data_IF_888523566055
#
_entry.id   IF_888523566055
#
_cell.length_a   1.000
_cell.length_b   1.000
_cell.length_c   1.000
_cell.angle_alpha   90.00
_cell.angle_beta   90.00
_cell.angle_gamma   90.00
#
_symmetry.space_group_name_H-M   'P 1'
#
loop_
_entity.id
_entity.type
_entity.pdbx_description
1 polymer ?
#
# COMPACT_ATOMS: atom_id res chain seq x y z
N UNK A 1 37.12 12.12 -3.78
CA UNK A 1 37.50 13.05 -3.01
C UNK A 1 37.17 12.41 -1.51
N UNK A 2 37.48 12.22 -0.96
CA UNK A 2 37.27 11.17 0.22
C UNK A 2 36.25 12.30 1.13
N UNK A 3 36.55 13.72 1.09
CA UNK A 3 36.01 14.68 2.04
C UNK A 3 34.25 14.53 1.44
N UNK A 4 34.77 14.86 -0.07
CA UNK A 4 32.65 15.06 -0.40
C UNK A 4 32.05 13.37 -0.66
N UNK A 5 32.38 12.36 -0.14
CA UNK A 5 31.85 11.38 0.14
C UNK A 5 31.49 11.38 1.32
N UNK A 6 32.08 11.87 2.09
CA UNK A 6 32.12 11.45 3.95
C UNK A 6 30.88 11.74 4.45
N UNK A 7 30.11 12.96 3.87
CA UNK A 7 28.59 13.12 4.82
C UNK A 7 27.78 12.47 4.36
N UNK A 8 27.81 11.76 3.07
CA UNK A 8 26.69 10.58 2.83
C UNK A 8 27.39 8.97 3.42
N UNK A 9 28.72 8.99 3.40
CA UNK A 9 29.12 7.78 3.72
C UNK A 9 28.32 7.66 5.40
N UNK A 10 28.67 8.46 6.04
CA UNK A 10 28.65 8.90 7.83
C UNK A 10 26.15 8.65 7.62
N UNK A 11 25.91 8.89 6.65
CA UNK A 11 24.54 8.86 6.62
C UNK A 11 24.38 7.22 6.65
N UNK A 12 24.80 6.93 5.19
CA UNK A 12 24.84 5.32 4.45
C UNK A 12 25.40 4.68 5.38
N UNK A 13 26.02 4.45 6.65
CA UNK A 13 26.24 3.93 7.81
C UNK A 13 25.80 4.02 9.09
N UNK A 14 25.21 4.90 9.29
CA UNK A 14 23.78 4.99 10.25
C UNK A 14 22.43 4.42 9.92
N UNK A 15 22.19 4.83 8.78
CA UNK A 15 21.30 4.11 8.08
C UNK A 15 20.80 2.53 7.90
N UNK A 16 22.32 2.03 7.33
CA UNK A 16 22.62 0.75 7.63
C UNK A 16 22.63 -0.03 8.78
N UNK A 17 23.27 0.55 9.96
CA UNK A 17 23.50 0.10 11.14
C UNK A 17 22.14 0.03 12.01
N UNK A 18 20.75 1.44 11.49
CA UNK A 18 19.80 1.12 11.94
C UNK A 18 18.77 0.05 11.28
N UNK A 19 19.08 -0.45 9.96
CA UNK A 19 18.58 -1.52 9.55
C UNK A 19 19.12 -2.83 9.74
N UNK A 20 20.08 -3.06 9.99
CA UNK A 20 20.81 -4.18 11.19
C UNK A 20 19.91 -4.60 12.06
N UNK A 21 20.48 -3.34 13.41
CA UNK A 21 19.49 -3.85 14.29
C UNK A 21 18.12 -3.72 14.56
N UNK A 22 17.40 -2.97 13.92
CA UNK A 22 15.46 -2.95 13.63
C UNK A 22 15.44 -2.44 11.92
N UNK A 23 15.34 -3.54 11.18
CA UNK A 23 14.70 -3.41 10.32
C UNK A 23 13.76 -2.88 10.15
N UNK A 24 13.56 -2.00 8.85
CA UNK A 24 11.96 -1.40 8.74
C UNK A 24 10.55 -2.06 8.82
N UNK A 25 9.54 -2.40 9.55
CA UNK A 25 8.61 -2.65 9.45
C UNK A 25 8.02 -2.36 8.44
N UNK A 26 7.56 -4.03 7.73
CA UNK A 26 6.30 -3.23 6.26
C UNK A 26 4.88 -3.87 6.75
N UNK A 27 3.79 -3.21 5.98
CA UNK A 27 2.70 -3.42 6.48
C UNK A 27 1.99 -3.87 5.33
N UNK A 28 0.87 -4.40 5.38
CA UNK A 28 -0.02 -4.84 4.02
C UNK A 28 -1.21 -4.06 3.92
N UNK A 29 -1.59 -3.40 2.72
CA UNK A 29 -2.99 -2.84 3.10
C UNK A 29 -3.95 -4.02 2.34
N UNK A 30 -4.81 -4.31 3.44
CA UNK A 30 -6.02 -5.24 2.72
C UNK A 30 -7.30 -4.21 2.28
N UNK A 31 -7.75 -5.14 1.20
CA UNK A 31 -8.79 -4.36 0.48
C UNK A 31 -10.26 -5.79 0.59
N UNK A 32 -11.26 -4.84 1.24
CA UNK A 32 -12.35 -5.84 1.46
C UNK A 32 -13.32 -5.62 0.85
N UNK A 33 -14.16 -6.74 0.17
CA UNK A 33 -15.34 -6.92 -0.27
C UNK A 33 -16.45 -6.41 0.56
N UNK A 34 -17.57 -5.64 -0.45
CA UNK A 34 -18.70 -5.59 0.02
C UNK A 34 -19.65 -5.22 -0.88
N UNK A 35 -20.98 -5.49 -0.92
CA UNK A 35 -22.02 -5.39 -1.87
C UNK A 35 -22.37 -4.17 -2.48
N UNK A 36 -21.63 -3.05 -2.40
CA UNK A 36 -21.61 -1.60 -3.13
C UNK A 36 -21.24 -1.38 -3.69
N UNK A 37 -20.07 -1.24 -3.54
CA UNK A 37 -18.98 -0.85 -4.37
C UNK A 37 -18.46 -1.11 -5.66
N UNK A 38 -18.73 -1.27 -6.92
CA UNK A 38 -18.60 -1.30 -8.19
C UNK A 38 -17.34 -2.15 -8.53
N UNK A 39 -17.02 -3.07 -9.32
CA UNK A 39 -16.10 -3.89 -9.70
C UNK A 39 -15.04 -2.41 -10.34
N UNK A 40 -15.85 -1.79 -11.06
CA UNK A 40 -15.23 -1.37 -12.23
C UNK A 40 -14.34 -0.04 -11.15
N UNK A 41 -14.90 0.41 -10.56
CA UNK A 41 -14.39 1.35 -9.57
C UNK A 41 -13.13 0.52 -8.68
N UNK A 42 -13.53 -0.54 -7.86
CA UNK A 42 -12.21 -1.38 -7.37
C UNK A 42 -10.97 -1.23 -8.30
N UNK A 43 -10.85 -1.92 -9.44
CA UNK A 43 -9.74 -1.73 -10.47
C UNK A 43 -9.43 -0.63 -10.89
N UNK A 44 -10.16 0.69 -10.72
CA UNK A 44 -9.71 2.08 -10.75
C UNK A 44 -8.68 2.46 -9.91
N UNK A 45 -9.16 2.28 -8.53
CA UNK A 45 -8.64 2.22 -7.66
C UNK A 45 -7.57 1.73 -7.81
N UNK A 46 -7.22 0.59 -7.90
CA UNK A 46 -5.94 -0.08 -7.97
C UNK A 46 -4.97 0.60 -8.75
N UNK A 47 -5.05 0.57 -10.07
CA UNK A 47 -4.53 1.40 -11.08
C UNK A 47 -4.22 2.53 -10.20
N UNK A 48 -5.38 3.30 -10.35
CA UNK A 48 -4.50 5.15 -9.92
C UNK A 48 -4.12 5.27 -8.24
N UNK A 49 -4.30 3.94 -7.67
CA UNK A 49 -3.84 4.85 -6.36
C UNK A 49 -2.60 3.59 -5.60
N UNK A 50 -2.76 2.63 -6.44
CA UNK A 50 -1.93 1.31 -5.97
C UNK A 50 -1.06 1.26 -7.05
N UNK A 51 -1.04 1.52 -8.18
CA UNK A 51 -0.15 1.64 -9.55
C UNK A 51 0.06 0.11 -10.01
N UNK A 52 -1.19 -0.95 -9.70
CA UNK A 52 -1.15 -1.85 -10.95
C UNK A 52 -0.94 -1.53 -12.00
N UNK A 53 -1.09 -2.60 -13.05
CA UNK A 53 -1.23 -2.41 -14.29
C UNK A 53 -2.43 -2.95 -14.30
N UNK A 54 -3.09 -2.79 -15.42
CA UNK A 54 -4.98 -3.29 -15.47
C UNK A 54 -5.19 -5.06 -15.32
N UNK A 55 -4.61 -5.55 -15.84
CA UNK A 55 -4.43 -7.11 -15.45
C UNK A 55 -4.49 -7.59 -14.11
N UNK A 56 -3.11 -7.15 -13.50
CA UNK A 56 -3.29 -7.44 -11.95
C UNK A 56 -4.35 -6.50 -11.37
N UNK A 57 -4.58 -5.72 -11.51
CA UNK A 57 -5.86 -4.70 -10.96
C UNK A 57 -7.00 -5.70 -10.88
N UNK A 58 -7.48 -6.45 -12.20
CA UNK A 58 -8.61 -7.15 -12.20
C UNK A 58 -8.18 -8.42 -11.62
N UNK A 59 -7.23 -8.93 -11.66
CA UNK A 59 -7.44 -10.47 -11.18
C UNK A 59 -7.38 -10.13 -9.70
N UNK A 60 -6.70 -8.77 -8.50
CA UNK A 60 -7.05 -8.00 -7.16
C UNK A 60 -8.29 -8.31 -7.03
N UNK A 61 -9.14 -7.44 -8.25
CA UNK A 61 -10.61 -7.13 -7.82
C UNK A 61 -11.48 -8.33 -7.55
N UNK A 62 -10.79 -9.64 -8.73
CA UNK A 62 -11.25 -10.35 -8.40
C UNK A 62 -11.82 -11.36 -7.27
N UNK A 63 -10.00 -11.32 -6.96
CA UNK A 63 -9.77 -12.01 -5.60
C UNK A 63 -10.78 -11.28 -4.53
N UNK A 64 -10.68 -10.06 -4.60
CA UNK A 64 -11.45 -9.74 -3.34
C UNK A 64 -13.09 -9.70 -3.43
N UNK A 65 -13.33 -10.21 -4.45
CA UNK A 65 -14.55 -10.51 -4.67
C UNK A 65 -14.67 -11.79 -4.24
N UNK A 66 -13.94 -12.80 -4.91
CA UNK A 66 -14.17 -13.91 -4.23
C UNK A 66 -13.77 -14.51 -3.21
N UNK A 67 -12.59 -14.23 -2.61
CA UNK A 67 -12.18 -14.27 -1.27
C UNK A 67 -12.55 -13.45 -0.08
N UNK A 68 -13.60 -12.25 -0.42
CA UNK A 68 -13.54 -11.59 0.30
C UNK A 68 -12.74 -10.17 0.65
N UNK A 69 -11.29 -10.92 0.63
CA UNK A 69 -10.54 -9.70 0.90
C UNK A 69 -9.05 -10.09 0.08
N UNK A 70 -8.11 -8.52 -0.05
CA UNK A 70 -6.74 -9.28 -1.11
C UNK A 70 -5.89 -8.14 -0.36
N UNK A 71 -4.88 -8.47 -0.12
CA UNK A 71 -3.41 -7.73 0.01
C UNK A 71 -3.85 -7.08 -1.38
N UNK A 72 -3.40 -5.74 -1.28
CA UNK A 72 -3.72 -4.96 -2.45
C UNK A 72 -2.11 -4.18 -2.51
N UNK A 73 -1.18 -4.41 -1.42
CA UNK A 73 0.33 -3.36 -1.64
C UNK A 73 0.76 -3.47 -0.30
N UNK A 74 2.28 -3.56 -0.65
CA UNK A 74 2.73 -3.41 0.95
C UNK A 74 3.83 -2.17 0.69
N UNK A 75 3.77 -1.90 1.92
CA UNK A 75 4.58 -0.40 2.43
C UNK A 75 4.73 -0.24 3.92
N UNK A 76 5.96 0.85 4.17
CA UNK A 76 6.19 1.31 5.01
C UNK A 76 4.34 2.15 5.69
N UNK A 77 4.79 1.51 7.09
CA UNK A 77 3.69 2.49 7.90
C UNK A 77 3.44 3.63 7.60
N UNK A 78 4.02 4.17 7.38
CA UNK A 78 3.20 6.03 6.81
C UNK A 78 3.04 6.13 5.78
N UNK A 79 3.37 5.20 4.42
CA UNK A 79 2.77 5.19 3.23
C UNK A 79 1.33 4.57 3.04
N UNK A 80 1.64 3.10 3.66
CA UNK A 80 -0.11 2.47 4.21
C UNK A 80 -1.14 3.25 4.94
N UNK A 81 -0.38 4.06 5.50
CA UNK A 81 -1.59 4.67 6.03
C UNK A 81 -2.69 5.96 4.86
N UNK A 82 -1.46 6.35 4.61
CA UNK A 82 -1.77 7.39 3.10
C UNK A 82 -2.26 6.77 2.41
N UNK A 83 -2.15 5.55 1.38
CA UNK A 83 -3.17 4.76 0.72
C UNK A 83 -4.31 4.71 1.39
N UNK A 84 -3.94 4.03 2.56
CA UNK A 84 -5.74 3.62 3.02
C UNK A 84 -6.78 5.00 3.32
N UNK A 85 -5.95 6.25 3.54
CA UNK A 85 -6.51 7.34 3.69
C UNK A 85 -7.01 7.84 1.96
N UNK A 86 -6.61 7.84 1.33
CA UNK A 86 -7.01 8.47 -0.52
C UNK A 86 -8.18 7.37 -0.79
N UNK A 87 -7.56 6.00 -0.67
CA UNK A 87 -8.60 5.17 -0.74
C UNK A 87 -10.04 5.49 0.11
N UNK A 88 -10.10 5.65 1.08
CA UNK A 88 -11.81 5.98 1.69
C UNK A 88 -11.69 7.20 1.36
N UNK A 89 -10.93 8.53 1.28
CA UNK A 89 -11.30 9.47 0.44
C UNK A 89 -12.29 9.27 -0.69
N UNK A 90 -11.44 8.96 -1.44
CA UNK A 90 -12.27 8.56 -2.65
C UNK A 90 -13.32 7.68 -2.86
N UNK A 91 -13.33 6.61 -1.79
CA UNK A 91 -14.58 5.75 -2.05
C UNK A 91 -15.64 6.32 -1.82
N UNK A 92 -15.68 7.52 -0.67
CA UNK A 92 -16.55 8.04 0.37
C UNK A 92 -17.19 9.38 -0.67
N UNK A 93 -16.10 9.82 -1.71
CA UNK A 93 -16.61 10.99 -2.87
C UNK A 93 -17.34 10.13 -3.74
N UNK A 94 -17.71 9.30 -3.67
CA UNK A 94 -18.36 8.08 -4.96
C UNK A 94 -19.19 7.52 -4.07
N UNK A 95 -19.64 7.56 -2.62
CA UNK A 95 -20.55 7.30 -2.36
C UNK A 95 -20.29 5.43 -2.17
N UNK A 96 -19.59 4.95 -2.10
CA UNK A 96 -19.31 3.72 -2.06
C UNK A 96 -18.40 3.71 -0.57
N UNK A 97 -18.93 2.11 0.04
CA UNK A 97 -18.50 1.91 1.27
C UNK A 97 -17.30 1.30 1.27
N UNK A 98 -16.18 0.76 0.42
CA UNK A 98 -15.66 0.34 -0.02
C UNK A 98 -14.38 0.72 1.24
N UNK A 99 -13.85 -0.29 2.37
CA UNK A 99 -12.52 0.07 3.37
C UNK A 99 -11.80 -1.20 3.31
N UNK A 100 -10.30 -0.55 3.86
CA UNK A 100 -9.82 -0.73 3.71
C UNK A 100 -8.78 -0.90 4.77
N UNK A 101 -7.82 -2.13 5.51
CA UNK A 101 -7.46 -2.38 6.51
C UNK A 101 -5.89 -2.32 6.09
N UNK A 102 -4.89 -2.31 7.61
CA UNK A 102 -4.01 -2.41 8.08
C UNK A 102 -3.31 -3.59 8.76
N UNK A 103 -2.24 -4.07 7.97
CA UNK A 103 -1.80 -5.67 8.41
C UNK A 103 -0.08 -5.52 8.77
N UNK A 104 0.26 -5.72 9.62
CA UNK A 104 2.33 -5.86 10.13
C UNK A 104 2.34 -7.14 9.64
N UNK A 105 3.02 -6.84 8.22
CA UNK A 105 3.62 -8.01 7.11
C UNK A 105 4.50 -8.93 8.28
N UNK A 106 5.58 -8.59 8.96
CA UNK A 106 6.41 -9.17 9.48
C UNK A 106 6.00 -9.57 11.12
#
# INVERSE_FOLDING_TARGET
MAVDSKPESEVSVLSSISTMIEPPKRYYVVMHNDDKTPFDFVIDVLVELYRHDEQTAADLANKIHVEEKAIVGMYNLEIAEQKIEETVRLSRANNFPLTVSLDQAD
#
